data_IF_938794508955
#
_entry.id   IF_938794508955
#
_cell.length_a   1.000
_cell.length_b   1.000
_cell.length_c   1.000
_cell.angle_alpha   90.00
_cell.angle_beta   90.00
_cell.angle_gamma   90.00
#
_symmetry.space_group_name_H-M   'P 1'
#
loop_
_entity.id
_entity.type
_entity.pdbx_description
1 polymer ?
#
# COMPACT_ATOMS: atom_id res chain seq x y z
N UNK A 1 17.86 18.89 5.21
CA UNK A 1 16.81 19.05 5.24
C UNK A 1 16.01 17.37 4.58
N UNK A 2 15.65 17.01 5.55
CA UNK A 2 15.22 15.44 5.05
C UNK A 2 13.69 15.07 3.82
N UNK A 3 13.61 14.21 3.00
CA UNK A 3 12.67 14.19 2.04
C UNK A 3 12.67 12.42 2.21
N UNK A 4 11.17 12.28 2.21
CA UNK A 4 10.87 11.16 1.76
C UNK A 4 10.46 10.74 0.29
N UNK A 5 11.14 9.72 -0.46
CA UNK A 5 11.38 9.63 -1.79
C UNK A 5 10.64 8.72 -2.08
N UNK A 6 9.67 8.71 -3.12
CA UNK A 6 9.09 7.49 -3.80
C UNK A 6 9.63 7.28 -5.39
N UNK A 7 9.17 6.02 -5.61
CA UNK A 7 8.98 5.55 -7.48
C UNK A 7 8.70 6.39 -7.97
N UNK A 8 8.81 6.46 -9.08
CA UNK A 8 8.54 7.63 -10.14
C UNK A 8 6.92 6.86 -10.85
N UNK A 9 6.50 8.63 -11.04
CA UNK A 9 5.26 8.27 -11.64
C UNK A 9 3.68 7.71 -11.01
N UNK A 10 2.88 6.95 -11.29
CA UNK A 10 1.64 6.84 -10.15
C UNK A 10 1.59 5.65 -9.06
N UNK A 11 2.76 4.90 -9.31
CA UNK A 11 3.29 3.56 -8.18
C UNK A 11 3.76 4.53 -7.12
N UNK A 12 4.70 5.94 -7.20
CA UNK A 12 5.09 6.75 -6.62
C UNK A 12 4.10 7.27 -5.87
N UNK A 13 2.89 8.24 -6.35
CA UNK A 13 2.00 8.52 -5.86
C UNK A 13 1.24 8.06 -5.46
N UNK A 14 1.05 6.56 -5.39
CA UNK A 14 0.38 6.05 -4.29
C UNK A 14 0.84 5.65 -3.20
N UNK A 15 1.98 5.04 -3.30
CA UNK A 15 3.04 4.69 -2.28
C UNK A 15 3.22 6.26 -1.20
N UNK A 16 3.11 7.46 -1.50
CA UNK A 16 3.11 8.15 -1.13
C UNK A 16 2.02 8.42 -0.10
N UNK A 17 1.22 8.39 -0.36
CA UNK A 17 -0.38 8.73 -0.12
C UNK A 17 -0.72 7.52 0.94
N UNK A 18 -0.20 6.13 0.94
CA UNK A 18 0.13 5.23 1.71
C UNK A 18 0.98 5.24 3.01
N UNK A 19 1.65 5.94 2.48
CA UNK A 19 2.97 6.47 3.51
C UNK A 19 2.19 7.45 4.53
N UNK A 20 1.60 8.61 3.76
CA UNK A 20 0.97 9.29 4.84
C UNK A 20 -0.42 9.05 5.73
N UNK A 21 -1.26 8.25 5.12
CA UNK A 21 -1.59 7.34 5.71
C UNK A 21 -0.64 6.37 6.77
N UNK A 22 -0.08 5.52 6.95
CA UNK A 22 0.47 5.02 7.77
C UNK A 22 1.10 5.95 8.75
N UNK A 23 1.88 7.16 8.33
CA UNK A 23 2.06 8.35 9.66
C UNK A 23 0.72 8.64 10.67
N UNK A 24 0.10 9.02 9.48
CA UNK A 24 -1.77 9.50 10.43
C UNK A 24 -2.33 8.43 11.54
N UNK A 25 -2.17 6.99 11.06
CA UNK A 25 -2.62 5.95 11.44
C UNK A 25 -1.88 5.64 13.05
N UNK A 26 -0.81 6.35 13.07
CA UNK A 26 -0.01 5.99 14.58
C UNK A 26 -1.47 6.76 15.89
N UNK A 27 -2.22 7.51 15.51
CA UNK A 27 -3.11 8.35 16.27
C UNK A 27 -4.41 8.33 16.13
N UNK A 28 -4.71 7.23 14.71
CA UNK A 28 -5.97 6.81 14.27
C UNK A 28 -6.15 5.47 14.24
N UNK A 29 -6.58 4.97 15.22
CA UNK A 29 -7.14 3.62 15.50
C UNK A 29 -8.29 3.17 14.26
N UNK A 30 -9.35 4.17 13.52
CA UNK A 30 -9.65 3.58 12.28
C UNK A 30 -8.80 3.84 11.07
N UNK A 31 -8.42 4.95 10.76
CA UNK A 31 -6.90 4.34 9.79
C UNK A 31 -6.18 3.47 9.80
N UNK A 32 -6.11 2.92 10.79
CA UNK A 32 -4.86 2.10 11.38
C UNK A 32 -5.72 0.61 10.80
N UNK A 33 -7.19 0.21 11.17
CA UNK A 33 -7.73 -0.54 10.39
C UNK A 33 -7.90 -0.63 9.43
N UNK A 34 -8.53 0.79 8.64
CA UNK A 34 -8.34 0.52 7.35
C UNK A 34 -7.38 0.20 6.55
N UNK A 35 -5.69 0.74 7.05
CA UNK A 35 -4.69 0.38 6.15
C UNK A 35 -4.37 -1.17 6.24
N UNK A 36 -4.76 -1.53 7.48
CA UNK A 36 -4.84 -3.06 7.77
C UNK A 36 -5.48 -3.90 6.93
N UNK A 37 -6.97 -3.47 6.66
CA UNK A 37 -7.41 -4.24 5.79
C UNK A 37 -7.32 -4.07 3.91
N UNK A 38 -6.42 -2.66 3.74
CA UNK A 38 -6.38 -2.41 2.51
C UNK A 38 -5.17 -3.83 1.99
N UNK A 39 -4.17 -4.21 2.95
CA UNK A 39 -2.69 -4.94 3.17
C UNK A 39 -3.19 -6.43 2.72
N UNK A 40 -4.20 -6.42 3.73
CA UNK A 40 -4.74 -7.75 3.81
C UNK A 40 -5.29 -8.33 1.80
N UNK A 41 -6.15 -7.20 1.95
CA UNK A 41 -6.94 -7.70 0.20
C UNK A 41 -6.19 -7.49 -0.54
N UNK A 42 -5.09 -6.60 -0.52
CA UNK A 42 -3.69 -6.83 -1.90
C UNK A 42 -3.06 -7.70 -1.77
N UNK A 43 -3.05 -8.70 -0.26
CA UNK A 43 -2.55 -10.00 -0.43
C UNK A 43 -3.34 -11.26 -0.69
N UNK A 44 -4.26 -10.97 -0.56
CA UNK A 44 -5.73 -11.97 -0.60
C UNK A 44 -5.50 -12.37 -2.09
N UNK A 45 -5.71 -10.80 -2.98
CA UNK A 45 -6.03 -10.36 -4.40
C UNK A 45 -4.40 -11.32 -5.15
N UNK A 46 -3.49 -11.45 -4.78
CA UNK A 46 -2.09 -11.97 -5.48
C UNK A 46 -2.24 -13.33 -4.99
N UNK A 47 -2.76 -13.63 -3.31
CA UNK A 47 -2.87 -15.08 -3.37
C UNK A 47 -4.05 -16.04 -4.42
N UNK A 48 -4.93 -14.96 -5.56
CA UNK A 48 -6.03 -15.66 -5.81
C UNK A 48 -5.47 -15.81 -7.76
N UNK A 49 -4.27 -15.17 -7.61
CA UNK A 49 -3.89 -15.24 -9.23
C UNK A 49 -3.09 -16.06 -9.28
N UNK A 50 -3.87 -16.85 -10.51
CA UNK A 50 -3.47 -17.93 -11.07
C UNK A 50 -2.02 -17.70 -12.22
N UNK A 51 -0.75 -18.95 -12.37
CA UNK A 51 -0.14 -18.60 -13.40
C UNK A 51 -0.12 -18.62 -14.90
N UNK A 52 -0.15 -17.38 -15.95
CA UNK A 52 -0.05 -17.75 -17.09
C UNK A 52 0.66 -19.01 -17.24
N UNK A 53 0.07 -19.79 -18.33
CA UNK A 53 1.07 -20.97 -19.10
C UNK A 53 2.27 -20.70 -19.79
N UNK A 54 3.58 -21.26 -19.58
CA UNK A 54 4.61 -21.14 -20.47
C UNK A 54 4.37 -21.69 -21.52
N UNK A 55 5.04 -20.70 -22.90
CA UNK A 55 4.71 -20.97 -24.31
C UNK A 55 5.26 -22.46 -24.58
#
# INVERSE_FOLDING_TARGET
IPVATFAIGEAGAANAALFAIAMLALNDPQLAERLKIYRQQQAEKIAATTLPALP
#
